data_IF_184450311791
#
_entry.id   IF_184450311791
#
_cell.length_a   1.000
_cell.length_b   1.000
_cell.length_c   1.000
_cell.angle_alpha   90.00
_cell.angle_beta   90.00
_cell.angle_gamma   90.00
#
_symmetry.space_group_name_H-M   'P 1'
#
loop_
_entity.id
_entity.type
_entity.pdbx_description
1 polymer ?
#
# COMPACT_ATOMS: atom_id res chain seq x y z
N UNK A 1 -8.90 -5.35 23.84
CA UNK A 1 -10.12 -5.01 23.08
C UNK A 1 -9.67 -5.16 21.27
N UNK A 2 -9.12 -5.55 20.76
CA UNK A 2 -8.68 -5.38 19.63
C UNK A 2 -8.83 -6.46 18.50
N UNK A 3 -8.53 -7.96 19.37
CA UNK A 3 -8.44 -8.92 18.21
C UNK A 3 -9.69 -9.60 17.72
N UNK A 4 -10.95 -9.44 17.81
CA UNK A 4 -12.31 -9.79 17.49
C UNK A 4 -13.15 -8.40 16.61
N UNK A 5 -12.59 -7.41 15.82
CA UNK A 5 -13.04 -6.66 15.24
C UNK A 5 -13.34 -7.21 13.73
N UNK A 6 -12.79 -8.28 12.72
CA UNK A 6 -12.73 -9.00 12.08
C UNK A 6 -14.37 -9.90 12.09
N UNK A 7 -14.61 -10.78 13.57
CA UNK A 7 -15.78 -11.41 13.65
C UNK A 7 -16.49 -10.23 13.76
N UNK A 8 -16.70 -9.55 14.77
CA UNK A 8 -18.10 -8.48 15.07
C UNK A 8 -18.48 -7.49 13.73
N UNK A 9 -17.19 -7.51 12.68
CA UNK A 9 -17.98 -6.68 11.65
C UNK A 9 -18.62 -7.72 10.85
N UNK A 10 -18.07 -8.91 10.51
CA UNK A 10 -19.06 -9.88 10.06
C UNK A 10 -20.24 -10.26 10.23
N UNK A 11 -20.34 -10.18 11.70
CA UNK A 11 -22.17 -10.67 12.61
C UNK A 11 -22.43 -9.53 12.67
N UNK A 12 -22.37 -8.10 12.60
CA UNK A 12 -23.11 -7.28 13.10
C UNK A 12 -23.29 -5.59 12.07
N UNK A 13 -22.05 -6.48 10.96
CA UNK A 13 -21.75 -5.48 9.87
C UNK A 13 -20.90 -3.98 10.66
N UNK A 14 -21.00 -3.05 10.14
CA UNK A 14 -20.27 -1.98 10.36
C UNK A 14 -21.23 -1.35 12.19
N UNK A 15 -20.60 -2.07 13.21
CA UNK A 15 -21.33 -1.19 14.71
C UNK A 15 -21.76 0.44 14.41
N UNK A 16 -22.68 1.20 14.67
CA UNK A 16 -22.66 2.08 14.62
C UNK A 16 -21.95 3.21 15.35
N UNK A 17 -21.26 2.76 16.26
CA UNK A 17 -20.44 2.82 17.63
C UNK A 17 -18.86 3.26 16.63
N UNK A 18 -18.50 2.05 15.96
CA UNK A 18 -17.53 2.06 15.06
C UNK A 18 -17.33 2.97 13.94
N UNK A 19 -18.25 3.59 13.24
CA UNK A 19 -18.80 5.07 12.77
C UNK A 19 -18.18 6.48 13.63
N UNK A 20 -18.68 6.79 14.69
CA UNK A 20 -18.38 7.34 15.64
C UNK A 20 -16.68 7.40 16.00
N UNK A 21 -16.12 6.57 16.04
CA UNK A 21 -14.46 6.45 16.81
C UNK A 21 -13.90 7.16 15.70
N UNK A 22 -13.57 7.06 14.48
CA UNK A 22 -13.02 7.44 13.15
C UNK A 22 -13.33 9.58 13.50
N UNK A 23 -14.82 9.49 13.68
CA UNK A 23 -15.43 10.90 14.06
C UNK A 23 -15.14 11.61 14.88
N UNK A 24 -15.17 10.90 15.99
CA UNK A 24 -14.51 11.28 17.48
C UNK A 24 -13.02 11.63 17.40
N UNK A 25 -12.25 10.99 16.75
CA UNK A 25 -10.75 11.16 16.41
C UNK A 25 -10.89 12.57 15.85
N UNK A 26 -11.33 12.72 14.75
CA UNK A 26 -11.52 14.05 13.63
C UNK A 26 -11.95 15.17 14.63
N UNK A 27 -13.06 14.84 15.44
CA UNK A 27 -14.01 15.51 16.07
C UNK A 27 -12.45 16.21 17.22
N UNK A 28 -12.28 15.47 18.24
CA UNK A 28 -10.87 15.89 19.01
C UNK A 28 -10.11 16.27 18.66
N UNK A 29 -9.86 15.97 17.29
CA UNK A 29 -8.92 16.93 16.42
C UNK A 29 -9.36 18.55 16.33
N UNK A 30 -10.49 18.40 15.86
CA UNK A 30 -11.12 19.60 15.44
C UNK A 30 -11.16 20.54 16.84
N UNK A 31 -11.75 20.15 17.94
CA UNK A 31 -12.14 20.60 18.97
C UNK A 31 -10.49 21.35 19.87
N UNK A 32 -9.35 20.72 19.17
CA UNK A 32 -8.13 21.49 19.84
C UNK A 32 -7.76 22.66 18.69
N UNK A 33 -8.22 23.02 17.67
CA UNK A 33 -7.86 23.98 17.27
C UNK A 33 -8.41 25.14 17.69
N UNK A 34 -7.85 25.68 17.89
CA UNK A 34 -8.44 26.91 18.21
C UNK A 34 -8.99 28.25 17.71
N UNK A 35 -9.80 28.18 18.21
CA UNK A 35 -11.69 28.63 16.98
C UNK A 35 -11.34 30.39 17.46
N UNK A 36 -10.89 30.93 18.53
CA UNK A 36 -10.91 31.99 18.55
C UNK A 36 -12.11 32.90 19.05
N UNK A 37 -13.11 32.25 19.70
CA UNK A 37 -14.44 32.72 19.61
C UNK A 37 -14.96 33.03 18.19
N UNK A 38 -14.78 32.71 16.88
CA UNK A 38 -14.91 32.95 15.68
C UNK A 38 -16.42 31.66 15.30
N UNK A 39 -17.24 32.32 15.20
CA UNK A 39 -18.36 31.47 15.03
C UNK A 39 -19.16 31.99 13.47
N UNK A 40 -19.32 30.85 12.65
CA UNK A 40 -20.39 30.97 11.83
C UNK A 40 -19.52 31.03 10.27
N UNK A 41 -18.63 30.28 10.48
CA UNK A 41 -17.86 29.49 8.67
C UNK A 41 -16.89 29.84 8.31
N UNK A 42 -16.26 31.11 9.36
CA UNK A 42 -14.47 32.05 9.17
C UNK A 42 -13.89 31.06 9.16
N UNK A 43 -13.97 30.43 10.33
CA UNK A 43 -12.43 29.06 10.43
C UNK A 43 -12.43 28.43 9.22
N UNK A 44 -13.74 27.69 8.80
CA UNK A 44 -13.69 26.65 7.82
C UNK A 44 -13.60 26.99 6.35
N UNK A 45 -13.77 28.17 6.20
CA UNK A 45 -13.63 29.18 4.89
C UNK A 45 -11.57 29.17 5.45
N UNK A 46 -11.12 29.76 6.70
CA UNK A 46 -10.14 29.93 6.45
C UNK A 46 -8.83 27.82 6.14
N UNK A 47 -9.55 27.30 6.34
CA UNK A 47 -9.24 26.16 6.42
C UNK A 47 -9.26 25.27 5.39
N UNK A 48 -10.59 25.46 4.34
CA UNK A 48 -10.63 25.09 3.09
C UNK A 48 -10.01 26.12 2.22
N UNK A 49 -9.25 27.52 2.39
CA UNK A 49 -8.46 28.25 1.46
C UNK A 49 -7.28 27.99 1.74
N UNK A 50 -6.91 27.24 3.10
CA UNK A 50 -5.76 26.81 3.28
C UNK A 50 -5.48 25.93 2.66
N UNK A 51 -6.02 24.84 2.73
CA UNK A 51 -6.04 23.26 1.94
C UNK A 51 -5.82 23.30 0.34
N UNK A 52 -6.63 24.21 0.15
CA UNK A 52 -6.84 24.55 -1.91
C UNK A 52 -5.60 25.01 -2.05
N UNK A 53 -5.08 26.66 -1.15
CA UNK A 53 -4.54 26.72 -1.76
C UNK A 53 -2.91 26.04 -1.38
N UNK A 54 -2.59 25.51 -0.51
CA UNK A 54 -1.56 24.20 -0.62
C UNK A 54 -1.82 23.04 -1.80
N UNK A 55 -2.66 22.37 -2.03
CA UNK A 55 -3.39 21.42 -2.49
C UNK A 55 -2.97 22.54 -4.28
N UNK A 56 -3.52 23.57 -4.48
CA UNK A 56 -3.09 24.25 -5.87
C UNK A 56 -1.01 24.38 -6.28
N UNK A 57 -0.93 24.33 -5.00
CA UNK A 57 0.63 25.31 -4.79
C UNK A 57 1.41 23.64 -5.40
N UNK A 58 1.08 22.35 -4.88
CA UNK A 58 1.49 21.04 -4.90
C UNK A 58 1.60 21.19 -6.38
N UNK A 59 0.62 21.07 -7.39
CA UNK A 59 -0.50 20.87 -7.82
C UNK A 59 0.68 21.80 -9.18
N UNK A 60 0.77 22.93 -8.92
CA UNK A 60 1.96 23.61 -9.77
C UNK A 60 3.35 23.16 -9.80
N UNK A 61 3.99 22.74 -8.65
CA UNK A 61 5.03 22.55 -8.07
C UNK A 61 5.31 21.23 -9.04
N UNK A 62 4.57 20.58 -9.55
CA UNK A 62 4.99 18.92 -10.51
C UNK A 62 4.33 19.68 -11.61
N UNK A 63 4.13 20.53 -12.29
CA UNK A 63 4.04 20.86 -13.54
C UNK A 63 5.15 21.15 -14.37
N UNK A 64 5.40 20.05 -15.62
CA UNK A 64 6.93 20.59 -16.20
C UNK A 64 7.37 21.82 -17.07
N UNK A 65 6.12 23.27 -16.65
CA UNK A 65 6.35 24.58 -16.91
C UNK A 65 6.45 25.23 -15.73
N UNK A 66 6.73 24.89 -14.84
CA UNK A 66 7.38 25.39 -13.25
C UNK A 66 8.70 26.45 -13.38
N UNK A 67 8.08 27.57 -13.44
CA UNK A 67 9.34 28.79 -13.27
C UNK A 67 10.31 27.86 -12.59
N UNK A 68 11.78 28.27 -12.80
CA UNK A 68 12.76 27.80 -12.22
C UNK A 68 13.15 28.53 -10.61
N UNK A 69 12.47 29.66 -10.69
CA UNK A 69 12.55 30.02 -8.50
C UNK A 69 11.35 29.08 -7.94
N UNK A 70 10.48 28.40 -8.40
CA UNK A 70 9.22 27.85 -7.85
C UNK A 70 10.69 26.40 -7.66
N UNK A 71 11.02 25.87 -8.28
CA UNK A 71 12.09 24.87 -7.81
C UNK A 71 13.14 25.22 -7.02
N UNK A 72 13.44 26.21 -6.94
CA UNK A 72 14.16 26.16 -5.92
C UNK A 72 14.00 26.44 -4.93
N UNK A 73 12.27 27.33 -4.35
CA UNK A 73 12.00 27.30 -2.98
C UNK A 73 11.57 26.00 -3.08
N UNK A 74 11.39 24.68 -3.85
CA UNK A 74 10.75 23.56 -3.33
C UNK A 74 11.80 22.70 -2.93
N UNK A 75 13.28 22.99 -3.82
CA UNK A 75 14.09 22.37 -2.93
C UNK A 75 14.69 22.44 -1.47
N UNK A 76 14.37 24.34 -1.39
CA UNK A 76 15.01 24.83 -0.19
C UNK A 76 13.68 24.31 0.64
N UNK A 77 12.80 24.55 0.18
CA UNK A 77 11.66 23.56 1.23
C UNK A 77 11.41 22.55 1.83
N UNK A 78 11.80 20.98 0.92
CA UNK A 78 12.14 19.73 0.65
C UNK A 78 13.18 19.76 1.57
N UNK A 79 14.66 20.85 2.06
CA UNK A 79 15.72 20.19 3.07
C UNK A 79 15.47 21.16 4.12
N UNK A 80 14.45 21.99 4.31
CA UNK A 80 14.10 22.85 5.17
C UNK A 80 13.67 22.19 6.35
N UNK A 81 12.15 21.41 5.58
CA UNK A 81 10.70 20.25 5.83
C UNK A 81 11.24 19.26 5.26
N UNK A 82 12.64 18.81 5.33
CA UNK A 82 12.71 17.62 5.18
C UNK A 82 11.59 16.25 5.40
N UNK A 83 10.66 15.48 4.38
CA UNK A 83 9.38 15.11 4.51
C UNK A 83 9.81 13.93 5.37
N UNK A 84 9.50 13.93 7.09
CA UNK A 84 9.67 13.20 7.76
C UNK A 84 9.95 11.87 7.77
N UNK A 85 9.39 11.39 6.91
CA UNK A 85 9.46 10.21 6.02
C UNK A 85 9.17 10.22 4.74
N UNK A 86 10.63 10.56 4.36
CA UNK A 86 10.91 10.01 2.58
C UNK A 86 11.99 9.03 3.04
N UNK A 87 11.24 8.25 3.10
CA UNK A 87 12.03 6.86 3.44
C UNK A 87 13.09 5.90 2.41
N UNK A 88 14.22 6.75 2.47
CA UNK A 88 15.50 6.25 1.58
C UNK A 88 15.64 4.79 1.34
N UNK A 89 16.27 4.79 0.22
CA UNK A 89 16.63 3.59 -0.44
C UNK A 89 17.50 2.71 0.47
N UNK A 90 16.97 1.41 0.82
CA UNK A 90 17.14 0.18 1.79
C UNK A 90 18.76 0.45 1.45
N UNK A 91 20.04 0.42 2.25
CA UNK A 91 21.39 0.31 1.79
C UNK A 91 21.60 -0.94 1.56
N UNK A 92 23.02 -1.44 0.63
CA UNK A 92 23.45 -2.68 0.58
C UNK A 92 23.75 -3.06 2.25
N UNK A 93 23.62 -4.58 2.19
CA UNK A 93 24.23 -4.86 3.13
C UNK A 93 25.81 -5.14 3.74
N UNK A 94 26.01 -5.19 4.89
CA UNK A 94 27.91 -4.98 4.83
C UNK A 94 28.15 -6.39 4.84
N UNK A 95 27.27 -7.71 4.93
CA UNK A 95 28.05 -9.14 4.37
C UNK A 95 26.46 -9.14 3.68
N UNK A 96 26.70 -10.27 3.14
CA UNK A 96 25.43 -11.09 2.21
C UNK A 96 24.65 -11.86 3.67
N UNK A 97 23.44 -11.70 3.22
CA UNK A 97 22.51 -12.57 3.91
C UNK A 97 20.89 -11.91 4.06
N UNK A 98 19.86 -12.17 4.89
CA UNK A 98 18.73 -12.65 4.81
C UNK A 98 17.89 -10.50 5.26
N UNK A 99 17.41 -10.36 5.17
CA UNK A 99 16.50 -9.26 5.13
C UNK A 99 15.30 -9.57 6.23
N UNK A 100 14.27 -8.23 6.76
CA UNK A 100 13.14 -7.98 7.38
C UNK A 100 12.49 -7.53 6.61
N UNK A 101 12.98 -6.17 5.25
CA UNK A 101 12.27 -5.05 5.04
C UNK A 101 13.58 -5.04 3.83
N UNK A 102 12.96 -4.58 2.67
CA UNK A 102 13.79 -3.58 1.48
C UNK A 102 13.16 -2.91 0.56
N UNK A 103 13.69 -1.35 0.75
CA UNK A 103 12.91 -0.57 0.27
C UNK A 103 13.41 0.03 -1.11
N UNK A 104 13.04 -0.02 -2.01
CA UNK A 104 13.55 0.77 -3.41
C UNK A 104 12.55 2.16 -3.94
N UNK A 105 12.38 2.67 -4.41
CA UNK A 105 12.04 4.06 -5.15
C UNK A 105 10.76 4.17 -4.13
N UNK A 106 10.81 4.33 -3.17
CA UNK A 106 9.99 4.68 -2.37
C UNK A 106 8.47 3.37 -1.94
N UNK A 107 8.88 2.66 -2.64
CA UNK A 107 8.10 0.94 -2.01
C UNK A 107 8.51 0.05 -1.34
N UNK A 108 7.88 -0.52 -0.17
CA UNK A 108 8.69 -1.45 0.78
C UNK A 108 8.07 -2.55 1.02
N UNK A 109 8.69 -3.56 0.01
CA UNK A 109 8.95 -4.97 0.31
C UNK A 109 9.44 -5.71 1.63
N UNK A 110 8.84 -6.44 2.33
CA UNK A 110 8.63 -6.94 3.75
C UNK A 110 8.45 -8.47 3.83
N UNK A 111 9.31 -9.34 4.22
CA UNK A 111 8.36 -10.73 4.55
C UNK A 111 7.56 -11.18 5.01
N UNK A 112 6.56 -12.30 4.52
CA UNK A 112 5.35 -12.34 5.12
C UNK A 112 5.45 -12.59 6.73
N UNK A 113 6.42 -12.81 7.10
CA UNK A 113 6.62 -12.59 8.91
C UNK A 113 6.70 -11.81 9.53
N UNK A 114 6.87 -10.61 8.86
CA UNK A 114 7.50 -9.53 9.37
C UNK A 114 6.25 -8.43 9.05
N UNK A 115 5.43 -8.61 7.60
CA UNK A 115 4.36 -7.73 7.46
C UNK A 115 3.89 -8.07 6.15
N UNK A 116 2.68 -8.67 6.25
CA UNK A 116 1.75 -9.31 5.38
C UNK A 116 1.22 -8.52 3.96
N UNK A 117 0.69 -7.55 4.29
CA UNK A 117 0.38 -6.37 3.24
C UNK A 117 1.49 -6.31 2.32
N UNK A 118 2.74 -5.46 2.88
CA UNK A 118 3.89 -5.49 1.77
C UNK A 118 4.88 -7.07 1.15
N UNK A 119 4.55 -7.93 2.06
CA UNK A 119 4.80 -9.19 1.24
C UNK A 119 3.90 -9.47 0.03
N UNK A 120 2.57 -8.75 -0.29
CA UNK A 120 2.04 -9.80 -1.35
C UNK A 120 2.20 -9.16 -2.33
N UNK A 121 3.21 -9.43 -4.00
CA UNK A 121 3.61 -9.26 -4.70
C UNK A 121 2.89 -9.89 -5.84
N UNK A 122 2.76 -8.99 -6.86
CA UNK A 122 2.36 -10.04 -8.50
C UNK A 122 3.82 -9.52 -8.98
N UNK A 123 4.68 -11.11 -9.67
CA UNK A 123 5.84 -10.97 -10.30
C UNK A 123 5.70 -12.00 -11.16
N UNK A 124 7.01 -12.25 -12.31
CA UNK A 124 6.56 -13.22 -13.34
C UNK A 124 7.76 -14.27 -12.77
N UNK A 125 7.20 -15.02 -12.37
CA UNK A 125 7.57 -16.45 -12.51
C UNK A 125 9.32 -16.68 -12.95
N UNK A 126 10.46 -17.44 -12.92
CA UNK A 126 11.24 -17.80 -13.95
C UNK A 126 10.81 -18.69 -14.66
N UNK A 127 10.71 -18.03 -16.10
CA UNK A 127 10.74 -18.58 -17.31
C UNK A 127 9.22 -18.92 -17.80
N UNK A 128 8.28 -18.06 -16.61
CA UNK A 128 7.11 -17.45 -17.78
C UNK A 128 6.88 -15.84 -18.15
N UNK A 129 6.15 -15.95 -18.97
CA UNK A 129 5.84 -14.45 -19.42
C UNK A 129 4.22 -14.04 -18.61
N UNK A 130 3.68 -14.60 -17.69
CA UNK A 130 2.71 -14.23 -17.09
C UNK A 130 2.87 -14.06 -15.51
N UNK A 131 2.11 -13.05 -15.13
CA UNK A 131 1.76 -12.18 -13.69
C UNK A 131 1.74 -13.00 -12.98
N UNK A 132 1.81 -13.66 -12.00
CA UNK A 132 1.28 -14.48 -10.64
C UNK A 132 1.03 -13.93 -9.60
N UNK A 133 0.05 -14.20 -8.26
CA UNK A 133 0.17 -13.45 -7.14
C UNK A 133 1.17 -14.23 -6.53
N UNK A 134 1.94 -14.42 -5.38
CA UNK A 134 2.72 -14.53 -4.57
C UNK A 134 3.01 -13.82 -3.21
N UNK A 135 3.55 -14.49 -2.60
CA UNK A 135 3.88 -13.97 -0.84
C UNK A 135 5.52 -13.86 -0.83
N UNK A 136 6.25 -12.63 -0.59
CA UNK A 136 7.47 -12.81 -0.09
C UNK A 136 7.60 -13.81 1.20
N UNK A 137 8.64 -14.09 1.24
CA UNK A 137 8.79 -15.63 2.55
C UNK A 137 10.35 -15.02 2.82
N UNK A 138 11.26 -14.86 1.91
CA UNK A 138 12.78 -14.10 2.11
C UNK A 138 12.93 -13.32 1.36
N UNK A 139 13.78 -12.57 1.93
CA UNK A 139 14.74 -11.34 1.06
C UNK A 139 16.17 -11.42 1.16
N UNK A 140 16.95 -11.95 0.35
CA UNK A 140 18.30 -11.72 0.06
C UNK A 140 19.28 -10.96 -0.22
N UNK A 141 20.02 -10.78 0.45
CA UNK A 141 21.25 -9.66 -0.97
C UNK A 141 22.40 -10.38 -0.80
N UNK A 142 23.04 -10.14 -1.61
CA UNK A 142 24.06 -10.85 -2.04
C UNK A 142 25.04 -9.67 -2.72
N UNK A 143 25.76 -8.72 -1.91
CA UNK A 143 26.40 -7.71 -2.41
C UNK A 143 25.37 -6.56 -2.49
N UNK A 144 25.28 -5.90 -3.56
CA UNK A 144 24.59 -4.83 -4.22
C UNK A 144 22.92 -5.70 -4.74
N UNK A 145 23.09 -6.71 -5.40
CA UNK A 145 21.66 -7.42 -5.75
C UNK A 145 21.01 -7.82 -4.60
N UNK A 146 19.66 -8.14 -5.00
CA UNK A 146 18.63 -8.74 -4.38
C UNK A 146 17.79 -9.57 -4.87
N UNK A 147 17.59 -10.67 -4.26
CA UNK A 147 16.74 -11.46 -5.10
C UNK A 147 15.26 -11.89 -3.56
N UNK A 148 14.56 -11.95 -4.42
CA UNK A 148 12.91 -12.78 -3.11
C UNK A 148 12.93 -13.76 -3.41
N UNK A 149 12.34 -14.56 -2.13
CA UNK A 149 12.06 -15.67 -2.34
C UNK A 149 10.31 -15.46 -2.41
N UNK A 150 9.52 -15.81 -3.16
CA UNK A 150 8.36 -15.90 -3.47
C UNK A 150 8.08 -17.41 -3.50
N UNK A 151 6.49 -17.43 -2.46
CA UNK A 151 5.16 -18.80 -2.32
C UNK A 151 4.04 -18.21 -3.39
N UNK A 152 4.18 -19.24 -4.12
CA UNK A 152 2.99 -18.40 -5.31
C UNK A 152 1.84 -18.59 -4.30
N UNK A 153 0.49 -18.37 -4.69
CA UNK A 153 -0.89 -17.84 -4.20
C UNK A 153 -1.26 -19.63 -5.33
N UNK A 154 -1.67 -20.36 -4.53
CA UNK A 154 -2.40 -21.57 -4.57
C UNK A 154 -3.46 -21.02 -5.93
N UNK A 155 -3.66 -21.78 -7.28
CA UNK A 155 -4.75 -21.89 -7.83
C UNK A 155 -6.22 -22.03 -7.50
N UNK A 156 -7.37 -21.01 -8.06
CA UNK A 156 -8.35 -21.87 -7.69
C UNK A 156 -8.86 -23.65 -7.64
N UNK A 157 -9.27 -23.97 -6.68
CA UNK A 157 -9.90 -25.74 -7.19
C UNK A 157 -10.67 -25.74 -8.08
N UNK A 158 -10.47 -27.55 -8.65
CA UNK A 158 -11.40 -27.57 -9.81
C UNK A 158 -12.48 -27.41 -9.66
N UNK A 159 -13.33 -27.19 -10.63
CA UNK A 159 -15.09 -27.00 -10.57
C UNK A 159 -15.61 -25.38 -9.71
N UNK A 160 -14.65 -24.64 -9.44
CA UNK A 160 -14.92 -23.44 -8.75
C UNK A 160 -14.72 -22.32 -9.46
N UNK A 161 -15.51 -21.17 -10.17
CA UNK A 161 -15.74 -20.49 -10.77
C UNK A 161 -15.28 -18.93 -10.15
N UNK A 162 -14.45 -18.13 -10.43
CA UNK A 162 -14.40 -16.29 -10.43
C UNK A 162 -15.61 -15.74 -10.72
N UNK A 163 -16.10 -15.19 -9.49
CA UNK A 163 -17.36 -14.61 -9.49
C UNK A 163 -17.01 -12.92 -10.32
N UNK A 164 -15.69 -12.56 -9.86
CA UNK A 164 -15.38 -11.29 -10.40
C UNK A 164 -15.14 -11.39 -12.08
N UNK A 165 -14.58 -11.75 -12.41
CA UNK A 165 -14.45 -12.59 -14.01
C UNK A 165 -15.69 -11.55 -15.35
N UNK A 166 -16.74 -11.38 -14.78
CA UNK A 166 -17.98 -10.54 -15.67
C UNK A 166 -17.61 -9.24 -15.22
N UNK A 167 -17.02 -8.67 -14.30
CA UNK A 167 -16.81 -7.28 -14.39
C UNK A 167 -15.17 -6.91 -14.67
N UNK A 168 -14.55 -8.05 -15.46
CA UNK A 168 -13.07 -6.95 -15.91
C UNK A 168 -13.88 -6.62 -17.60
N UNK A 169 -13.17 -5.46 -17.71
CA UNK A 169 -12.35 -4.70 -17.21
C UNK A 169 -12.27 -3.70 -16.03
N UNK A 170 -13.34 -3.30 -15.93
CA UNK A 170 -13.34 -2.41 -14.70
C UNK A 170 -13.06 -2.61 -13.36
N UNK A 171 -13.49 -4.13 -13.18
CA UNK A 171 -12.70 -4.38 -11.94
C UNK A 171 -11.62 -5.47 -12.10
N UNK A 172 -10.20 -4.94 -11.63
CA UNK A 172 -9.09 -6.34 -12.29
C UNK A 172 -9.24 -7.19 -11.07
N UNK A 173 -9.57 -7.57 -9.88
CA UNK A 173 -10.00 -8.69 -9.58
C UNK A 173 -10.63 -10.00 -9.57
N UNK A 174 -9.19 -10.87 -9.12
CA UNK A 174 -9.17 -12.04 -9.62
C UNK A 174 -9.36 -13.35 -8.48
N UNK A 175 -10.10 -14.33 -8.70
CA UNK A 175 -10.41 -15.09 -7.73
C UNK A 175 -9.21 -16.48 -7.53
N UNK A 176 -8.81 -16.39 -6.28
CA UNK A 176 -7.61 -17.48 -5.88
C UNK A 176 -7.86 -18.36 -5.03
N UNK A 177 -7.78 -19.83 -4.85
CA UNK A 177 -7.47 -20.49 -3.45
C UNK A 177 -7.18 -19.22 -1.80
N UNK A 178 -7.25 -19.63 -1.18
CA UNK A 178 -6.89 -18.81 0.14
C UNK A 178 -5.73 -19.22 0.38
N UNK A 179 -5.06 -20.56 -0.07
CA UNK A 179 -4.19 -21.14 0.45
C UNK A 179 -2.72 -20.77 -0.24
N UNK A 180 -1.63 -21.10 0.02
CA UNK A 180 -0.82 -20.73 -0.37
C UNK A 180 0.08 -21.93 -1.40
N UNK A 181 0.68 -22.33 -2.23
CA UNK A 181 1.39 -23.30 -2.86
C UNK A 181 2.47 -24.02 -2.21
N UNK A 182 3.14 -24.78 -2.54
CA UNK A 182 4.24 -25.16 -1.94
C UNK A 182 5.47 -25.07 -2.85
N UNK A 183 5.15 -24.42 -4.17
CA UNK A 183 6.31 -23.98 -5.08
C UNK A 183 6.55 -22.32 -4.34
N UNK A 184 7.91 -22.20 -4.50
CA UNK A 184 9.01 -21.15 -4.31
C UNK A 184 9.49 -20.90 -5.22
N UNK A 185 9.36 -19.64 -5.67
CA UNK A 185 10.33 -18.99 -6.68
C UNK A 185 11.85 -18.03 -6.06
N UNK A 186 12.46 -18.19 -6.86
CA UNK A 186 13.93 -16.83 -6.50
C UNK A 186 13.89 -15.65 -7.29
N UNK A 187 13.33 -14.49 -7.54
CA UNK A 187 13.09 -13.47 -8.18
C UNK A 187 14.01 -12.45 -8.25
N UNK A 188 14.49 -11.76 -9.05
CA UNK A 188 15.26 -10.60 -8.73
C UNK A 188 14.37 -9.51 -9.14
N UNK A 189 14.77 -7.71 -7.84
CA UNK A 189 13.83 -7.30 -7.85
C UNK A 189 12.78 -6.49 -9.51
N UNK A 190 13.28 -7.01 -10.29
CA UNK A 190 13.12 -6.04 -11.74
C UNK A 190 11.79 -7.03 -12.20
N UNK A 191 11.29 -8.74 -12.02
CA UNK A 191 10.73 -9.14 -12.39
C UNK A 191 9.22 -9.09 -11.05
N UNK A 192 9.47 -8.52 -10.06
CA UNK A 192 8.46 -7.69 -9.43
C UNK A 192 7.92 -6.67 -10.01
N UNK A 193 6.31 -6.56 -10.15
CA UNK A 193 5.56 -5.80 -11.19
C UNK A 193 4.88 -5.09 -10.05
N UNK A 194 4.18 -5.31 -9.17
CA UNK A 194 3.81 -4.06 -8.06
C UNK A 194 3.28 -5.26 -6.82
N UNK A 195 2.78 -4.34 -5.80
CA UNK A 195 1.42 -5.29 -4.93
C UNK A 195 0.56 -5.42 -5.40
N UNK A 196 -0.49 -6.33 -4.57
CA UNK A 196 -1.51 -6.43 -4.82
C UNK A 196 -2.26 -6.92 -3.26
N UNK A 197 -3.50 -5.93 -3.10
CA UNK A 197 -4.20 -6.11 -1.83
C UNK A 197 -5.14 -7.77 -2.00
N UNK A 198 -5.27 -8.50 -0.68
CA UNK A 198 -5.56 -9.50 -0.68
C UNK A 198 -6.65 -9.94 -0.04
N UNK A 199 -8.06 -10.13 -0.27
CA UNK A 199 -9.11 -10.24 0.66
C UNK A 199 -9.49 -11.54 0.56
N UNK A 200 -9.49 -12.45 2.13
CA UNK A 200 -10.01 -13.92 1.72
C UNK A 200 -11.52 -13.95 2.28
N UNK A 201 -12.49 -14.46 1.47
CA UNK A 201 -13.67 -14.72 1.82
C UNK A 201 -14.11 -16.32 1.81
N UNK A 202 -15.36 -16.52 1.74
CA UNK A 202 -15.94 -17.75 2.01
C UNK A 202 -15.77 -18.93 1.19
N UNK A 203 -15.51 -20.49 1.51
CA UNK A 203 -15.08 -21.20 1.01
C UNK A 203 -13.54 -21.62 0.32
N UNK A 204 -12.74 -21.26 1.55
CA UNK A 204 -11.48 -21.03 0.86
C UNK A 204 -10.85 -20.71 -0.43
N UNK A 205 -11.35 -19.27 -1.04
CA UNK A 205 -11.20 -18.30 -1.39
C UNK A 205 -10.80 -16.94 -1.20
N UNK A 206 -9.78 -16.60 -2.10
CA UNK A 206 -9.35 -14.97 -1.68
C UNK A 206 -9.90 -14.13 -3.17
N UNK A 207 -9.74 -13.36 -3.17
CA UNK A 207 -9.73 -12.45 -4.09
C UNK A 207 -8.42 -11.36 -4.33
N UNK A 208 -7.90 -11.09 -5.01
CA UNK A 208 -6.29 -10.70 -5.29
C UNK A 208 -6.81 -9.15 -6.43
N UNK A 209 -6.57 -8.37 -6.09
CA UNK A 209 -7.00 -6.76 -6.50
C UNK A 209 -5.41 -6.60 -7.10
N UNK A 210 -4.99 -5.98 -8.41
CA UNK A 210 -3.70 -5.19 -8.15
C UNK A 210 -4.14 -3.65 -8.03
N UNK A 211 -2.56 -3.22 -7.55
CA UNK A 211 -2.99 -2.13 -6.88
C UNK A 211 -1.54 -0.98 -8.43
N UNK A 212 -1.22 -1.67 -8.98
CA UNK A 212 -0.20 -0.61 -9.67
C UNK A 212 -1.07 0.84 -10.47
N UNK A 213 -2.50 0.35 -10.42
CA UNK A 213 -3.26 1.54 -11.07
C UNK A 213 -4.04 2.90 -10.27
N UNK A 214 -3.64 2.63 -8.67
CA UNK A 214 -3.89 3.58 -7.54
C UNK A 214 -2.95 4.82 -7.48
#
# INVERSE_FOLDING_TARGET
MAFHIYDFLLLFGPVISWWTFPFERIIGFLERINTNNHIGGELEATLSRSFLRGASIRRWLRRPDCPAVFQELNSLFEKTFPAYNTPTDSPPLASDGERAHYRRDGITFSRASTHQGNSLVLYYPPNSREVIPGSIQKILSTGAEVQFRIRRQAPLEVGMRDPFARYRPLFPAHTYSSKMSDIVDTVPLHDISCHFARFKFHGGRCVVLDLSNS
#
